data_IF_735040728616
#
_entry.id   IF_735040728616
#
_cell.length_a   1.000
_cell.length_b   1.000
_cell.length_c   1.000
_cell.angle_alpha   90.00
_cell.angle_beta   90.00
_cell.angle_gamma   90.00
#
_symmetry.space_group_name_H-M   'P 1'
#
loop_
_entity.id
_entity.type
_entity.pdbx_description
1 polymer ?
#
# COMPACT_ATOMS: atom_id res chain seq x y z
N UNK A 1 -41.02 71.26 56.04
CA UNK A 1 -40.78 69.97 56.11
C UNK A 1 -40.51 69.23 54.32
N UNK A 2 -39.69 68.81 54.40
CA UNK A 2 -39.22 68.41 52.62
C UNK A 2 -39.08 66.47 53.22
N UNK A 3 -39.95 65.95 52.48
CA UNK A 3 -39.59 64.63 52.19
C UNK A 3 -38.87 64.59 50.92
N UNK A 4 -37.62 63.80 51.39
CA UNK A 4 -36.53 62.97 50.30
C UNK A 4 -37.27 61.44 50.50
N UNK A 5 -37.79 61.41 48.88
CA UNK A 5 -38.14 60.35 48.14
C UNK A 5 -36.74 59.64 48.08
N UNK A 6 -36.29 58.59 48.31
CA UNK A 6 -35.43 57.24 48.24
C UNK A 6 -35.81 56.44 47.04
N UNK A 7 -35.28 56.38 45.78
CA UNK A 7 -35.27 55.79 44.39
C UNK A 7 -34.45 54.27 44.62
N UNK A 8 -34.86 53.41 44.73
CA UNK A 8 -34.34 51.94 44.39
C UNK A 8 -33.52 51.89 43.19
N UNK A 9 -31.96 51.65 43.50
CA UNK A 9 -30.87 51.78 42.09
C UNK A 9 -30.88 50.37 41.90
N UNK A 10 -31.87 49.66 41.17
CA UNK A 10 -32.07 48.35 40.44
C UNK A 10 -30.87 48.43 39.68
N UNK A 11 -29.81 46.77 40.22
CA UNK A 11 -28.74 46.56 39.43
C UNK A 11 -29.24 45.24 38.75
N UNK A 12 -28.88 45.41 37.84
CA UNK A 12 -29.55 44.52 36.31
C UNK A 12 -27.94 43.83 35.96
N UNK A 13 -27.94 42.64 37.02
CA UNK A 13 -26.88 41.47 36.41
C UNK A 13 -26.93 40.92 34.62
N UNK A 14 -26.00 41.67 34.16
CA UNK A 14 -26.00 41.26 32.49
C UNK A 14 -25.53 39.34 33.07
N UNK A 15 -26.20 38.68 32.59
CA UNK A 15 -25.39 36.86 32.74
C UNK A 15 -24.78 37.19 30.88
N UNK A 16 -23.30 36.52 30.50
CA UNK A 16 -22.73 36.74 29.68
C UNK A 16 -22.94 35.44 29.91
N UNK A 17 -23.13 34.03 28.83
CA UNK A 17 -23.23 32.98 28.97
C UNK A 17 -22.03 32.91 27.70
N UNK A 18 -20.60 32.66 28.06
CA UNK A 18 -19.45 31.77 27.79
C UNK A 18 -19.56 30.68 26.69
N UNK A 19 -20.33 30.70 25.82
CA UNK A 19 -20.29 29.44 24.90
C UNK A 19 -18.73 29.13 25.09
N UNK A 20 -18.46 27.80 25.89
CA UNK A 20 -17.27 27.71 25.66
C UNK A 20 -17.27 26.12 24.71
N UNK A 21 -16.93 26.13 23.23
CA UNK A 21 -17.07 25.45 22.40
C UNK A 21 -15.91 24.36 22.73
N UNK A 22 -15.70 23.08 22.25
CA UNK A 22 -14.91 22.24 22.77
C UNK A 22 -13.19 22.96 22.02
N UNK A 23 -12.35 23.04 22.98
CA UNK A 23 -11.35 23.48 22.43
C UNK A 23 -10.82 22.45 21.66
N UNK A 24 -10.07 22.49 20.51
CA UNK A 24 -9.42 21.92 19.69
C UNK A 24 -8.18 21.07 20.79
N UNK A 25 -8.08 20.24 20.86
CA UNK A 25 -6.89 18.82 21.18
C UNK A 25 -5.54 19.11 20.28
N UNK A 26 -4.93 19.72 20.78
CA UNK A 26 -3.72 19.70 20.24
C UNK A 26 -3.25 18.09 19.72
N UNK A 27 -3.46 17.56 18.47
CA UNK A 27 -3.13 16.72 17.76
C UNK A 27 -1.92 15.81 18.38
N UNK A 28 -1.35 14.87 19.29
CA UNK A 28 -0.02 14.31 19.67
C UNK A 28 0.78 13.97 18.52
N UNK A 29 2.24 14.45 18.29
CA UNK A 29 3.19 14.28 17.22
C UNK A 29 2.99 12.71 17.10
N UNK A 30 2.90 11.84 17.76
CA UNK A 30 2.73 10.46 17.79
C UNK A 30 1.23 10.08 17.19
N UNK A 31 0.14 10.60 17.37
CA UNK A 31 -1.38 10.67 16.57
C UNK A 31 -1.02 10.87 15.04
N UNK A 32 -0.04 11.49 14.95
CA UNK A 32 0.71 11.84 13.40
C UNK A 32 1.20 10.94 12.74
N UNK A 33 2.06 9.98 13.05
CA UNK A 33 2.95 9.05 12.82
C UNK A 33 1.74 7.52 13.15
N UNK A 34 1.19 7.59 14.11
CA UNK A 34 0.48 6.40 14.15
C UNK A 34 -0.75 6.12 13.05
N UNK A 35 -1.28 7.30 12.31
CA UNK A 35 -1.84 7.53 10.93
C UNK A 35 -0.96 6.38 10.10
N UNK A 36 -0.93 5.11 9.86
CA UNK A 36 -0.74 4.80 8.58
C UNK A 36 -1.18 5.07 7.48
N UNK A 37 -0.09 6.12 6.50
CA UNK A 37 -0.82 6.48 5.21
C UNK A 37 -1.29 5.08 4.91
N UNK A 38 -2.84 5.42 3.85
CA UNK A 38 -3.35 4.29 4.18
C UNK A 38 -2.98 2.76 3.03
N UNK A 39 -2.14 2.26 4.29
CA UNK A 39 -1.59 0.55 3.26
C UNK A 39 -2.60 0.18 3.38
N UNK A 40 -3.15 -0.35 2.08
CA UNK A 40 -3.82 -1.09 1.69
C UNK A 40 -3.95 -2.22 2.87
N UNK A 41 -5.02 -2.56 3.33
CA UNK A 41 -4.92 -3.83 4.49
C UNK A 41 -4.55 -5.11 3.55
N UNK A 42 -5.12 -5.25 2.43
CA UNK A 42 -5.29 -6.32 1.46
C UNK A 42 -3.55 -5.93 0.63
N UNK A 43 -3.39 -5.15 0.54
CA UNK A 43 -1.54 -5.00 -0.03
C UNK A 43 -1.12 -5.39 1.20
N UNK A 44 -0.77 -5.06 2.11
CA UNK A 44 -0.26 -6.11 3.26
C UNK A 44 -0.14 -7.68 3.50
N UNK A 45 -1.42 -8.02 2.97
CA UNK A 45 -1.84 -9.61 2.94
C UNK A 45 -1.69 -9.84 1.60
N UNK A 46 -1.09 -9.22 0.78
CA UNK A 46 -0.59 -9.95 -0.92
C UNK A 46 1.24 -9.79 -0.20
N UNK A 47 1.34 -8.81 0.10
CA UNK A 47 2.94 -8.95 1.01
C UNK A 47 3.19 -10.18 1.79
N UNK A 48 2.63 -10.53 2.67
CA UNK A 48 2.81 -11.19 3.88
C UNK A 48 2.76 -12.91 3.23
N UNK A 49 1.55 -13.18 2.16
CA UNK A 49 1.63 -14.41 1.60
C UNK A 49 2.27 -14.48 0.79
N UNK A 50 3.38 -13.74 0.13
CA UNK A 50 4.06 -13.78 -1.34
C UNK A 50 4.95 -14.08 -0.33
N UNK A 51 5.65 -13.31 0.87
CA UNK A 51 6.75 -14.02 1.70
C UNK A 51 6.62 -15.56 2.20
N UNK A 52 5.71 -16.27 2.73
CA UNK A 52 4.97 -17.50 2.42
C UNK A 52 5.00 -18.55 1.15
N UNK A 53 5.11 -18.01 0.38
CA UNK A 53 6.05 -18.46 -1.19
C UNK A 53 7.36 -18.61 -1.22
N UNK A 54 8.06 -18.55 -0.15
CA UNK A 54 9.44 -18.30 -0.76
C UNK A 54 10.10 -19.53 -1.20
N UNK A 55 11.17 -20.14 -1.39
CA UNK A 55 11.42 -21.52 -2.01
C UNK A 55 10.77 -22.24 -2.59
N UNK A 56 9.61 -21.82 -3.41
CA UNK A 56 8.46 -22.54 -4.20
C UNK A 56 8.75 -22.61 -4.86
N UNK A 57 9.51 -23.59 -6.31
CA UNK A 57 10.01 -23.95 -7.40
C UNK A 57 9.50 -23.50 -8.33
N UNK A 58 10.35 -22.85 -9.67
CA UNK A 58 9.69 -22.11 -10.65
C UNK A 58 9.59 -23.27 -11.47
N UNK A 59 8.29 -22.83 -12.40
CA UNK A 59 8.05 -23.46 -13.85
C UNK A 59 7.55 -22.75 -14.95
N UNK A 60 7.61 -22.41 -16.24
CA UNK A 60 6.79 -21.82 -17.02
C UNK A 60 5.80 -22.09 -17.17
N UNK A 61 4.98 -20.90 -17.23
CA UNK A 61 3.02 -21.27 -17.15
C UNK A 61 2.85 -21.74 -15.80
N UNK A 62 3.21 -21.64 -14.88
CA UNK A 62 3.14 -22.97 -13.81
C UNK A 62 2.12 -21.51 -12.41
N UNK A 63 0.98 -22.15 -12.26
CA UNK A 63 -0.14 -20.98 -11.45
C UNK A 63 -0.26 -21.23 -10.15
N UNK A 64 0.23 -22.64 -9.56
CA UNK A 64 -0.04 -23.06 -8.21
C UNK A 64 1.48 -23.42 -7.60
N UNK A 65 1.69 -23.34 -6.53
CA UNK A 65 3.05 -24.18 -5.25
C UNK A 65 3.00 -25.19 -5.61
N UNK A 66 2.26 -25.89 -5.34
CA UNK A 66 2.45 -27.45 -5.92
C UNK A 66 3.16 -27.65 -7.13
N UNK A 67 2.69 -27.58 -8.18
CA UNK A 67 3.24 -27.27 -9.62
C UNK A 67 4.31 -26.74 -10.04
N UNK A 68 4.67 -25.44 -9.12
CA UNK A 68 5.55 -24.72 -9.59
C UNK A 68 4.99 -23.29 -10.09
N UNK A 69 5.71 -22.07 -9.87
CA UNK A 69 5.02 -20.81 -9.87
C UNK A 69 6.15 -20.05 -10.99
N UNK A 70 5.51 -19.70 -12.25
CA UNK A 70 6.53 -18.40 -12.84
C UNK A 70 5.64 -17.09 -12.40
N UNK A 71 6.43 -15.91 -13.03
CA UNK A 71 6.65 -14.45 -12.23
C UNK A 71 4.96 -14.42 -12.23
N UNK A 72 3.99 -14.25 -13.38
CA UNK A 72 2.88 -14.00 -13.66
C UNK A 72 1.84 -14.79 -12.66
N UNK A 73 1.70 -16.19 -12.38
CA UNK A 73 1.38 -17.35 -12.05
C UNK A 73 1.51 -17.31 -10.59
N UNK A 74 2.58 -16.22 -10.04
CA UNK A 74 2.93 -16.17 -8.72
C UNK A 74 1.66 -15.16 -8.31
N UNK A 75 2.11 -13.99 -8.68
CA UNK A 75 1.10 -12.47 -8.43
C UNK A 75 -0.56 -13.23 -8.89
N UNK A 76 -0.95 -14.12 -10.04
CA UNK A 76 -2.25 -14.25 -10.07
C UNK A 76 -2.85 -14.91 -9.03
N UNK A 77 -1.95 -16.02 -8.78
CA UNK A 77 -2.10 -17.28 -7.25
C UNK A 77 -2.53 -16.57 -6.43
N UNK A 78 -1.57 -15.37 -5.72
CA UNK A 78 -0.88 -14.45 -3.99
C UNK A 78 -2.61 -13.73 -4.16
N UNK A 79 -2.93 -12.83 -5.40
CA UNK A 79 -3.97 -11.69 -5.11
C UNK A 79 -5.23 -12.14 -5.42
N UNK A 80 -4.81 -13.64 -6.00
CA UNK A 80 -6.59 -14.35 -5.57
C UNK A 80 -6.90 -14.80 -4.10
N UNK A 81 -5.80 -15.20 -3.92
CA UNK A 81 -5.72 -15.89 -2.06
C UNK A 81 -5.72 -14.99 -0.95
N UNK A 82 -5.12 -13.89 -1.44
CA UNK A 82 -4.89 -13.34 -0.22
C UNK A 82 -6.20 -11.55 0.18
N UNK A 83 -5.98 -11.63 -1.54
CA UNK A 83 -6.98 -10.35 -1.28
C UNK A 83 -8.19 -10.51 -1.96
N UNK A 84 -8.08 -11.54 -2.36
CA UNK A 84 -9.87 -11.82 -3.25
C UNK A 84 -9.13 -11.14 -4.84
N UNK A 85 -8.63 -10.32 -5.34
CA UNK A 85 -8.66 -9.70 -7.04
C UNK A 85 -7.88 -10.94 -7.48
N UNK A 86 -8.93 -10.77 -8.92
CA UNK A 86 -8.58 -11.75 -10.03
C UNK A 86 -7.71 -11.14 -10.59
N UNK A 87 -6.42 -11.27 -10.84
CA UNK A 87 -5.46 -10.86 -11.79
C UNK A 87 -5.01 -12.47 -12.85
N UNK A 88 -4.82 -11.87 -13.72
CA UNK A 88 -5.13 -12.75 -15.01
C UNK A 88 -4.11 -12.39 -15.85
N UNK A 89 -3.36 -13.11 -16.62
CA UNK A 89 -3.00 -12.67 -17.78
C UNK A 89 -0.86 -12.86 -17.62
N UNK A 90 -0.07 -12.45 -18.75
CA UNK A 90 1.34 -12.69 -18.87
C UNK A 90 1.48 -11.44 -17.57
N UNK A 91 2.90 -11.33 -17.88
CA UNK A 91 2.82 -10.26 -16.71
C UNK A 91 3.04 -8.87 -17.98
N UNK A 92 3.02 -8.65 -18.87
CA UNK A 92 2.36 -7.84 -19.58
C UNK A 92 0.68 -7.40 -19.60
N UNK A 93 0.11 -8.14 -19.48
CA UNK A 93 -1.58 -8.30 -19.27
C UNK A 93 -1.68 -7.75 -18.14
N UNK A 94 -0.86 -7.82 -17.29
CA UNK A 94 -1.14 -7.58 -15.80
C UNK A 94 -0.71 -6.18 -15.65
N UNK A 95 0.28 -5.81 -16.29
CA UNK A 95 0.56 -3.91 -16.39
C UNK A 95 -0.39 -3.81 -17.04
N UNK A 96 -0.79 -3.79 -18.24
CA UNK A 96 -1.83 -3.30 -19.10
C UNK A 96 -3.14 -2.87 -18.28
N UNK A 97 -3.59 -3.83 -17.00
CA UNK A 97 -4.75 -4.45 -16.16
C UNK A 97 -4.95 -3.45 -14.73
N UNK A 98 -3.54 -3.30 -14.66
CA UNK A 98 -3.24 -2.24 -13.19
C UNK A 98 -3.28 -1.08 -13.70
N UNK A 99 -3.06 -0.41 -12.45
CA UNK A 99 -3.34 1.48 -12.22
C UNK A 99 -1.80 1.85 -12.19
N UNK A 100 -1.22 2.70 -13.16
CA UNK A 100 0.28 3.17 -12.79
C UNK A 100 0.38 3.93 -11.75
N UNK A 101 1.64 3.94 -10.80
CA UNK A 101 1.62 4.62 -9.36
C UNK A 101 3.06 5.27 -9.56
N UNK A 102 3.43 6.22 -9.62
CA UNK A 102 4.90 6.56 -9.21
C UNK A 102 5.77 5.41 -8.21
N UNK A 103 7.14 5.46 -8.28
CA UNK A 103 8.21 4.61 -7.76
C UNK A 103 7.91 5.19 -5.68
N UNK A 104 8.20 6.06 -5.91
CA UNK A 104 7.69 6.78 -4.20
C UNK A 104 6.70 6.86 -3.64
N UNK A 105 5.43 5.85 -4.60
CA UNK A 105 4.06 5.98 -3.63
C UNK A 105 4.30 4.43 -3.77
N UNK A 106 4.88 3.54 -4.08
CA UNK A 106 4.76 2.16 -3.92
C UNK A 106 5.10 1.60 -2.62
N UNK A 107 3.68 0.89 -2.08
CA UNK A 107 3.77 -0.05 -0.86
C UNK A 107 3.06 -1.48 -1.17
N UNK A 108 3.91 -2.32 0.15
CA UNK A 108 3.98 -3.51 0.38
C UNK A 108 2.29 -4.14 -0.33
N UNK A 109 2.52 -5.28 -1.37
CA UNK A 109 1.28 -5.88 -1.75
C UNK A 109 1.19 -4.81 -3.55
N UNK A 110 2.09 -3.97 -3.66
CA UNK A 110 1.83 -3.52 -5.08
C UNK A 110 3.17 -4.11 -5.84
N UNK A 111 2.70 -4.18 -7.40
CA UNK A 111 3.63 -4.66 -8.57
C UNK A 111 4.90 -3.53 -9.10
N UNK A 112 5.95 -4.64 -9.52
CA UNK A 112 6.90 -3.83 -9.79
C UNK A 112 7.47 -4.93 -11.29
N UNK A 113 7.09 -3.84 -11.80
CA UNK A 113 7.99 -4.75 -13.58
C UNK A 113 8.96 -4.37 -14.27
N UNK A 114 9.65 -5.33 -15.21
CA UNK A 114 10.86 -5.34 -15.52
C UNK A 114 10.79 -5.60 -17.06
N UNK A 115 11.76 -5.08 -17.88
CA UNK A 115 12.14 -5.54 -19.17
C UNK A 115 13.51 -6.57 -19.00
N UNK A 116 13.29 -8.34 -18.81
CA UNK A 116 14.34 -8.89 -18.45
C UNK A 116 14.66 -9.96 -19.73
N UNK A 117 13.70 -9.52 -20.83
CA UNK A 117 13.80 -10.53 -21.82
C UNK A 117 13.76 -9.73 -23.16
N UNK A 118 14.43 -8.14 -23.31
CA UNK A 118 14.20 -7.36 -24.37
C UNK A 118 12.62 -7.13 -24.98
N UNK A 119 11.78 -7.73 -24.01
CA UNK A 119 10.45 -7.01 -24.23
C UNK A 119 9.75 -6.26 -23.13
N UNK A 120 9.11 -5.42 -23.60
CA UNK A 120 8.72 -4.77 -22.47
C UNK A 120 7.76 -4.97 -21.31
N UNK A 121 7.27 -5.05 -19.72
CA UNK A 121 6.89 -5.59 -18.99
C UNK A 121 7.02 -7.47 -19.13
N UNK A 122 8.03 -8.10 -19.56
CA UNK A 122 8.64 -9.32 -19.60
C UNK A 122 8.44 -10.39 -18.37
N UNK A 123 8.73 -9.20 -16.94
CA UNK A 123 8.76 -10.21 -15.64
C UNK A 123 8.10 -8.86 -14.81
N UNK A 124 7.29 -9.86 -13.69
CA UNK A 124 6.40 -9.04 -12.28
C UNK A 124 7.01 -9.92 -11.11
N UNK A 125 7.21 -8.40 -10.42
CA UNK A 125 7.43 -8.89 -8.62
C UNK A 125 6.30 -8.35 -7.99
N UNK A 126 6.29 -8.75 -6.63
CA UNK A 126 5.19 -7.78 -5.73
C UNK A 126 6.34 -7.29 -4.73
N UNK A 127 5.91 -5.99 -4.25
CA UNK A 127 6.43 -4.77 -3.39
C UNK A 127 6.54 -5.19 -2.13
N UNK A 128 7.61 -5.49 -0.85
CA UNK A 128 7.61 -6.16 0.48
C UNK A 128 7.78 -4.81 1.07
N UNK A 129 8.32 -3.46 0.40
CA UNK A 129 9.09 -2.21 1.43
C UNK A 129 10.22 -2.37 1.32
N UNK A 130 10.95 -1.37 1.55
CA UNK A 130 12.72 -1.35 2.05
C UNK A 130 13.26 -1.51 0.67
N UNK A 131 12.49 -0.87 -0.45
CA UNK A 131 13.06 -1.70 -1.96
C UNK A 131 13.29 -2.85 -2.23
N UNK A 132 12.39 -4.05 -1.69
CA UNK A 132 12.76 -5.24 -1.61
C UNK A 132 11.44 -5.32 -2.56
N UNK A 133 11.50 -6.89 -3.33
CA UNK A 133 10.54 -7.41 -3.95
C UNK A 133 10.29 -8.83 -3.84
N UNK A 134 9.44 -9.92 -4.03
CA UNK A 134 9.29 -10.86 -3.55
C UNK A 134 9.29 -11.31 -5.21
N UNK A 135 9.22 -12.82 -6.30
CA UNK A 135 9.26 -12.73 -7.53
C UNK A 135 9.67 -14.54 -7.92
N UNK A 136 9.06 -14.95 -9.07
CA UNK A 136 9.88 -16.21 -9.69
C UNK A 136 10.43 -16.20 -10.40
N UNK A 137 11.59 -15.58 -10.62
CA UNK A 137 12.83 -15.44 -11.53
C UNK A 137 13.14 -17.11 -12.02
N UNK A 138 13.41 -17.15 -13.59
CA UNK A 138 13.42 -18.37 -14.16
C UNK A 138 14.94 -18.77 -14.36
N UNK A 139 15.72 -17.91 -14.08
CA UNK A 139 17.46 -17.93 -13.28
C UNK A 139 18.11 -18.95 -12.30
N UNK A 140 16.97 -18.66 -11.14
CA UNK A 140 16.95 -19.32 -10.19
C UNK A 140 16.09 -20.60 -9.34
N UNK A 141 15.26 -20.81 -10.44
CA UNK A 141 14.40 -22.18 -10.00
C UNK A 141 13.24 -22.16 -9.51
N UNK A 142 13.53 -20.94 -8.84
CA UNK A 142 12.28 -20.69 -7.26
C UNK A 142 11.64 -19.44 -6.85
N UNK A 143 11.10 -19.35 -6.31
CA UNK A 143 10.46 -17.99 -5.24
C UNK A 143 11.84 -17.37 -4.29
N UNK A 144 11.61 -15.96 -4.70
CA UNK A 144 12.50 -14.98 -3.86
C UNK A 144 12.43 -13.88 -3.96
N UNK A 145 13.26 -13.05 -2.56
CA UNK A 145 13.73 -11.55 -2.60
C UNK A 145 14.96 -11.11 -3.26
N UNK A 146 14.89 -10.27 -3.71
CA UNK A 146 15.73 -9.40 -4.43
C UNK A 146 15.47 -7.42 -4.31
N UNK A 147 16.39 -6.87 -4.69
CA UNK A 147 16.23 -5.57 -4.46
C UNK A 147 16.08 -4.97 -5.86
N UNK A 148 15.46 -3.80 -5.84
CA UNK A 148 15.42 -2.38 -6.74
C UNK A 148 16.26 -1.98 -6.89
N UNK A 149 17.23 -2.22 -5.76
CA UNK A 149 18.94 -1.54 -6.34
C UNK A 149 19.66 -2.28 -6.79
N UNK A 150 19.08 -3.68 -6.84
CA UNK A 150 20.13 -5.08 -7.34
C UNK A 150 20.88 -4.23 -8.76
N UNK A 151 21.69 -4.00 -9.33
CA UNK A 151 21.71 -3.14 -10.78
C UNK A 151 20.93 -4.24 -11.54
N UNK A 152 21.20 -5.27 -11.80
CA UNK A 152 20.20 -6.19 -12.92
C UNK A 152 18.60 -5.67 -13.11
N UNK A 153 18.08 -5.20 -11.67
CA UNK A 153 16.86 -4.85 -12.10
C UNK A 153 16.58 -3.44 -11.98
N UNK A 154 17.29 -2.49 -11.57
CA UNK A 154 17.83 -1.38 -11.37
C UNK A 154 17.53 -0.83 -12.75
N UNK A 155 18.28 -1.75 -13.70
CA UNK A 155 18.84 -0.88 -15.32
C UNK A 155 17.51 -1.47 -16.40
N UNK A 156 16.19 -2.76 -15.54
CA UNK A 156 15.32 -2.88 -16.31
C UNK A 156 13.88 -2.70 -15.66
N UNK A 157 14.15 -1.87 -14.55
CA UNK A 157 12.80 -1.64 -14.04
C UNK A 157 11.88 -0.59 -15.14
N UNK A 158 10.78 -0.78 -15.38
CA UNK A 158 9.72 -0.18 -16.31
C UNK A 158 9.03 0.49 -15.55
N UNK A 159 8.19 0.11 -14.41
CA UNK A 159 7.16 0.16 -13.90
C UNK A 159 7.07 0.00 -12.73
N UNK A 160 6.04 0.75 -11.77
CA UNK A 160 5.27 0.36 -10.43
C UNK A 160 3.76 0.45 -10.69
N UNK A 161 2.86 -0.29 -10.72
CA UNK A 161 1.67 -0.56 -10.41
C UNK A 161 0.92 -0.66 -9.27
N UNK A 162 -0.71 -0.69 -9.15
CA UNK A 162 -0.99 -1.71 -8.16
C UNK A 162 -2.80 -1.46 -8.83
N UNK A 163 -3.55 -2.55 -7.56
CA UNK A 163 -4.27 -2.93 -8.31
C UNK A 163 -5.56 -2.68 -6.90
N UNK A 164 -4.97 -1.70 -5.97
CA UNK A 164 -5.30 -1.13 -4.81
C UNK A 164 -5.70 -0.11 -4.52
N UNK A 165 -6.82 1.18 -4.08
CA UNK A 165 -7.02 2.30 -4.10
C UNK A 165 -5.94 3.08 -3.43
#
# INVERSE_FOLDING_TARGET
MRAFALLPMSLTVLLVAACSGPTPRPVSYWETISQPSAVSEKGNEVALYALGLIDTGYRFGGKNPEAGLDCSGMVSFIYGRAAGVKVKGSAADIAHNSRPIEPEFLRPGDLVFFNTRNRPFSHVGIYLGDARFVHAPSSSGRVRIDRLSDRYYAQRFEAARTFFD
#
